data_IF_688238498613
#
_entry.id   IF_688238498613
#
_cell.length_a   1.000
_cell.length_b   1.000
_cell.length_c   1.000
_cell.angle_alpha   90.00
_cell.angle_beta   90.00
_cell.angle_gamma   90.00
#
_symmetry.space_group_name_H-M   'P 1'
#
loop_
_entity.id
_entity.type
_entity.pdbx_description
1 polymer ?
#
# COMPACT_ATOMS: atom_id res chain seq x y z
N UNK A 1 36.58 -2.43 18.44
CA UNK A 1 35.46 -1.41 18.99
C UNK A 1 34.73 -0.88 18.42
N UNK A 2 35.51 0.01 17.18
CA UNK A 2 34.09 0.38 16.62
C UNK A 2 32.85 0.07 15.89
N UNK A 3 33.24 -1.69 16.00
CA UNK A 3 31.82 -2.00 15.27
C UNK A 3 30.38 -1.85 16.26
N UNK A 4 30.45 -1.62 17.11
CA UNK A 4 29.29 -1.62 18.56
C UNK A 4 29.16 0.10 18.08
N UNK A 5 29.98 1.03 17.59
CA UNK A 5 29.46 2.39 17.50
C UNK A 5 29.11 2.66 16.35
N UNK A 6 29.31 1.73 15.13
CA UNK A 6 28.30 1.67 13.97
C UNK A 6 27.25 1.24 14.45
N UNK A 7 26.47 0.21 14.95
CA UNK A 7 25.74 -0.58 15.27
C UNK A 7 24.67 0.36 16.12
N UNK A 8 25.46 0.80 17.03
CA UNK A 8 24.51 2.11 18.07
C UNK A 8 24.23 3.49 17.43
N UNK A 9 24.99 4.05 16.39
CA UNK A 9 24.82 5.23 15.61
C UNK A 9 23.46 4.20 14.67
N UNK A 10 24.08 3.62 13.75
CA UNK A 10 22.62 2.94 12.60
C UNK A 10 21.21 2.53 13.48
N UNK A 11 21.47 1.99 15.12
CA UNK A 11 20.09 1.40 15.30
C UNK A 11 18.89 2.96 16.06
N UNK A 12 20.43 4.14 16.36
CA UNK A 12 19.25 4.91 16.95
C UNK A 12 18.82 6.10 15.61
N UNK A 13 19.69 6.07 14.84
CA UNK A 13 19.07 7.14 13.40
C UNK A 13 17.33 5.95 12.67
N UNK A 14 17.54 5.08 12.95
CA UNK A 14 16.37 4.31 12.72
C UNK A 14 15.37 4.26 13.69
N UNK A 15 15.35 3.93 14.82
CA UNK A 15 14.79 4.59 15.91
C UNK A 15 13.91 6.04 15.81
N UNK A 16 14.85 6.83 15.43
CA UNK A 16 14.35 8.27 15.25
C UNK A 16 13.20 8.74 13.66
N UNK A 17 14.39 8.32 13.09
CA UNK A 17 13.23 7.78 11.61
C UNK A 17 11.74 6.89 11.57
N UNK A 18 11.53 6.32 12.37
CA UNK A 18 10.26 5.49 12.90
C UNK A 18 10.08 5.91 13.35
N UNK A 19 10.20 6.96 14.40
CA UNK A 19 8.98 8.10 15.71
C UNK A 19 8.52 8.61 14.99
N UNK A 20 9.48 9.79 14.03
CA UNK A 20 9.04 10.36 13.13
C UNK A 20 8.23 10.00 12.18
N UNK A 21 8.05 9.39 11.37
CA UNK A 21 7.25 8.65 10.50
C UNK A 21 5.86 8.33 11.41
N UNK A 22 5.78 7.48 12.28
CA UNK A 22 4.32 7.36 13.10
C UNK A 22 3.84 8.40 13.41
N UNK A 23 4.58 9.20 14.03
CA UNK A 23 4.16 10.78 14.49
C UNK A 23 2.98 11.19 13.69
N UNK A 24 3.57 11.23 12.36
CA UNK A 24 2.52 11.77 10.76
C UNK A 24 1.81 11.58 10.34
N UNK A 25 1.57 10.13 10.95
CA UNK A 25 0.77 9.48 10.24
C UNK A 25 -0.84 10.09 10.92
N UNK A 26 -2.20 9.78 10.26
CA UNK A 26 -2.95 10.87 10.42
C UNK A 26 -3.64 10.07 11.39
N UNK A 27 -3.38 8.69 11.39
CA UNK A 27 -4.48 7.59 12.29
C UNK A 27 -3.84 7.86 13.77
N UNK A 28 -2.58 8.50 13.74
CA UNK A 28 -2.17 8.92 15.37
C UNK A 28 -2.33 10.07 15.92
N UNK A 29 -2.76 10.88 15.02
CA UNK A 29 -2.61 12.67 15.26
C UNK A 29 -2.65 13.25 16.54
N UNK A 30 -3.97 12.67 17.30
CA UNK A 30 -5.06 12.84 18.16
C UNK A 30 -5.10 12.22 19.52
N UNK A 31 -4.15 11.36 19.86
CA UNK A 31 -3.75 10.12 20.56
C UNK A 31 -2.62 10.78 21.50
N UNK A 32 -2.75 10.60 22.54
CA UNK A 32 -1.55 11.25 23.11
C UNK A 32 -0.74 9.99 23.36
N UNK A 33 -0.23 9.49 22.28
CA UNK A 33 0.45 8.10 21.98
C UNK A 33 2.35 8.39 22.12
N UNK A 34 2.49 9.66 21.79
CA UNK A 34 4.01 9.56 22.04
C UNK A 34 4.94 9.19 23.41
N UNK A 35 4.23 9.38 24.80
CA UNK A 35 4.58 8.37 25.94
C UNK A 35 4.56 6.49 25.41
N UNK A 36 3.46 6.51 24.61
CA UNK A 36 3.09 4.91 24.39
C UNK A 36 3.88 4.24 23.13
N UNK A 37 4.08 5.33 22.26
CA UNK A 37 4.98 4.64 21.23
C UNK A 37 6.25 4.61 21.81
N UNK A 38 6.88 5.33 22.48
CA UNK A 38 8.41 5.43 22.95
C UNK A 38 8.63 4.37 24.79
N UNK A 39 7.27 4.05 24.89
CA UNK A 39 7.73 2.80 26.08
C UNK A 39 7.42 1.62 24.81
N UNK A 40 6.58 1.55 23.87
CA UNK A 40 6.55 0.22 23.30
C UNK A 40 7.77 -0.13 22.37
N UNK A 41 8.28 1.03 21.83
CA UNK A 41 9.63 1.02 21.06
C UNK A 41 10.89 0.82 21.58
N UNK A 42 11.30 0.93 23.29
CA UNK A 42 12.08 0.74 24.50
C UNK A 42 12.22 -0.54 24.51
N UNK A 43 10.60 -0.93 24.60
CA UNK A 43 10.40 -2.27 24.99
C UNK A 43 10.90 -3.22 24.21
N UNK A 44 10.44 -3.05 22.45
CA UNK A 44 10.79 -3.57 21.72
C UNK A 44 12.57 -3.70 21.32
N UNK A 45 13.01 -2.48 21.50
CA UNK A 45 14.75 -2.17 20.65
C UNK A 45 15.78 -2.20 21.75
N UNK A 46 14.88 -2.78 23.32
CA UNK A 46 16.02 -2.95 24.64
C UNK A 46 16.36 -4.31 24.87
N UNK A 47 15.86 -5.22 23.51
CA UNK A 47 15.83 -6.39 23.44
C UNK A 47 17.18 -6.73 22.16
N UNK A 48 17.86 -7.77 22.08
CA UNK A 48 18.96 -8.06 20.61
C UNK A 48 17.91 -8.38 19.67
N UNK A 49 17.81 -7.14 18.71
CA UNK A 49 17.11 -7.50 17.54
C UNK A 49 16.92 -8.61 17.11
N UNK A 50 16.29 -9.76 17.05
CA UNK A 50 16.33 -10.79 16.34
C UNK A 50 15.92 -11.14 15.33
N UNK A 51 16.64 -10.64 14.25
CA UNK A 51 15.84 -10.52 12.59
C UNK A 51 16.19 -12.18 12.25
N UNK A 52 15.82 -13.18 12.96
CA UNK A 52 15.42 -14.91 12.38
C UNK A 52 14.24 -14.56 12.82
N UNK A 53 13.21 -13.57 12.94
CA UNK A 53 11.64 -13.80 12.71
C UNK A 53 11.22 -12.99 11.99
N UNK A 54 11.84 -12.56 10.84
CA UNK A 54 11.06 -11.96 9.56
C UNK A 54 10.41 -12.79 8.87
N UNK A 55 10.95 -14.10 8.75
CA UNK A 55 10.18 -15.30 8.13
C UNK A 55 9.08 -15.83 8.73
N UNK A 56 8.38 -15.36 10.08
CA UNK A 56 7.66 -15.62 10.86
C UNK A 56 6.00 -14.69 10.60
N UNK A 57 6.67 -13.27 10.13
CA UNK A 57 5.42 -12.43 10.00
C UNK A 57 4.81 -12.81 8.21
N UNK A 58 5.38 -13.67 7.68
CA UNK A 58 4.48 -13.60 6.28
C UNK A 58 3.40 -14.60 7.07
N UNK A 59 3.00 -15.09 8.22
CA UNK A 59 1.84 -16.13 8.57
C UNK A 59 1.02 -14.91 8.98
N UNK A 60 0.68 -13.49 8.42
CA UNK A 60 -1.04 -13.58 8.35
C UNK A 60 -1.69 -13.86 7.47
N UNK A 61 -2.82 -13.59 7.60
CA UNK A 61 -3.61 -14.51 6.34
C UNK A 61 -3.38 -13.57 4.88
N UNK A 62 -2.74 -14.71 4.15
CA UNK A 62 -1.87 -14.32 2.68
C UNK A 62 -3.16 -12.69 2.63
N UNK A 63 -2.86 -11.89 2.76
CA UNK A 63 -3.43 -10.78 1.98
C UNK A 63 -3.17 -10.32 0.45
N UNK A 64 -3.89 -11.49 -0.28
CA UNK A 64 -3.89 -11.62 -1.64
C UNK A 64 -2.41 -10.49 -2.17
N UNK A 65 -1.61 -10.79 -2.82
CA UNK A 65 -0.55 -9.95 -3.25
C UNK A 65 -0.99 -9.14 -4.09
N UNK A 66 -1.77 -9.89 -5.13
CA UNK A 66 -3.16 -9.00 -6.04
C UNK A 66 -3.47 -7.63 -5.65
N UNK A 67 -4.52 -7.94 -4.50
CA UNK A 67 -4.83 -6.67 -3.44
C UNK A 67 -4.35 -5.40 -3.48
N UNK A 68 -2.58 -5.62 -2.74
CA UNK A 68 -1.72 -5.29 -2.51
C UNK A 68 -1.34 -4.49 -3.57
N UNK A 69 -1.27 -4.94 -4.65
CA UNK A 69 -0.73 -4.44 -6.18
C UNK A 69 -1.84 -3.48 -6.76
N UNK A 70 -2.77 -3.93 -6.45
CA UNK A 70 -3.94 -2.91 -7.06
C UNK A 70 -4.05 -2.18 -6.60
N UNK A 71 -4.45 -2.12 -5.26
CA UNK A 71 -4.23 -0.77 -3.80
C UNK A 71 -2.82 0.16 -4.22
N UNK A 72 -1.67 -0.66 -4.70
CA UNK A 72 -0.18 0.77 -4.85
C UNK A 72 -0.58 1.21 -6.16
N UNK A 73 -1.16 0.69 -7.36
CA UNK A 73 -1.42 1.20 -8.40
C UNK A 73 -2.56 2.22 -8.61
N UNK A 74 -3.58 2.12 -7.45
CA UNK A 74 -4.14 3.59 -7.57
C UNK A 74 -3.63 4.70 -6.79
N UNK A 75 -3.03 4.17 -5.48
CA UNK A 75 -2.29 5.42 -4.76
C UNK A 75 -1.55 5.80 -5.50
N UNK A 76 -0.52 5.19 -6.41
CA UNK A 76 0.52 5.44 -7.21
C UNK A 76 -0.21 6.01 -8.33
N UNK A 77 -1.07 6.40 -8.67
CA UNK A 77 -1.53 6.57 -10.00
C UNK A 77 -0.91 6.24 -11.15
N UNK A 78 -0.85 4.80 -11.42
CA UNK A 78 -0.11 4.18 -12.63
C UNK A 78 -0.68 4.22 -14.05
N UNK A 79 0.43 3.79 -14.71
CA UNK A 79 -0.22 3.97 -16.36
C UNK A 79 -1.09 2.42 -16.75
N UNK A 80 -2.10 2.21 -16.88
CA UNK A 80 -3.18 1.22 -17.41
C UNK A 80 -3.38 1.55 -18.72
N UNK A 81 -3.47 0.31 -19.34
CA UNK A 81 -4.23 -0.43 -20.38
C UNK A 81 -5.19 -1.41 -20.23
N UNK A 82 -6.50 -0.78 -21.39
CA UNK A 82 -7.33 -1.41 -21.14
C UNK A 82 -7.42 -2.29 -22.15
N UNK A 83 -7.54 -3.50 -22.22
CA UNK A 83 -7.43 -4.31 -23.52
C UNK A 83 -9.14 -5.18 -24.20
N UNK A 84 -9.34 -4.84 -25.69
CA UNK A 84 -10.68 -5.61 -26.74
C UNK A 84 -12.07 -4.62 -25.10
N UNK A 85 -12.92 -5.64 -26.19
CA UNK A 85 -14.19 -5.55 -25.82
C UNK A 85 -14.78 -6.25 -24.21
N UNK A 86 -14.69 -5.66 -23.22
CA UNK A 86 -15.42 -6.43 -22.22
C UNK A 86 -16.75 -6.65 -22.72
N UNK A 87 -17.24 -8.01 -22.52
CA UNK A 87 -18.09 -8.02 -22.85
C UNK A 87 -20.00 -7.80 -21.52
N UNK A 88 -19.34 -6.95 -21.27
CA UNK A 88 -20.34 -6.49 -20.21
C UNK A 88 -22.17 -6.31 -21.19
N UNK A 89 -22.88 -6.92 -20.42
CA UNK A 89 -24.41 -6.59 -20.98
C UNK A 89 -24.71 -5.06 -21.32
N UNK A 90 -25.62 -5.25 -22.53
CA UNK A 90 -26.24 -3.58 -22.38
C UNK A 90 -26.94 -3.31 -21.51
N UNK A 91 -26.16 -1.65 -20.94
CA UNK A 91 -26.71 -1.51 -19.52
C UNK A 91 -25.67 -0.34 -18.91
N UNK A 92 -26.11 -0.01 -17.98
CA UNK A 92 -25.18 0.73 -17.14
C UNK A 92 -24.01 0.61 -17.20
N UNK A 93 -23.80 -0.29 -16.87
CA UNK A 93 -21.97 -0.62 -16.69
C UNK A 93 -21.32 -0.77 -18.05
N UNK A 94 -21.70 -1.01 -19.22
CA UNK A 94 -21.65 -1.04 -20.58
C UNK A 94 -21.56 0.26 -21.29
N UNK A 95 -22.43 1.32 -20.56
CA UNK A 95 -21.85 2.77 -20.77
C UNK A 95 -20.69 3.25 -19.62
N UNK A 96 -20.76 3.27 -18.45
CA UNK A 96 -19.38 2.92 -17.48
C UNK A 96 -18.06 3.03 -18.38
N UNK A 97 -17.97 1.61 -18.93
CA UNK A 97 -16.78 1.15 -19.35
C UNK A 97 -16.74 1.65 -20.82
N UNK A 98 -17.65 2.30 -21.55
CA UNK A 98 -17.14 2.89 -22.71
C UNK A 98 -16.83 4.69 -22.84
N UNK A 99 -17.17 5.15 -21.40
CA UNK A 99 -16.45 6.62 -20.95
C UNK A 99 -14.68 5.95 -20.70
N UNK A 100 -14.63 5.16 -19.41
CA UNK A 100 -13.53 4.91 -19.08
C UNK A 100 -12.16 3.97 -19.98
N UNK A 101 -12.37 3.53 -20.51
CA UNK A 101 -11.98 2.28 -21.27
C UNK A 101 -10.67 2.96 -21.74
N UNK A 102 -11.00 4.60 -22.22
CA UNK A 102 -9.50 4.90 -22.64
C UNK A 102 -8.54 5.87 -21.89
N UNK A 103 -8.96 5.50 -20.65
CA UNK A 103 -7.82 6.32 -19.33
C UNK A 103 -6.44 5.72 -19.56
N UNK A 104 -5.64 6.41 -19.73
CA UNK A 104 -4.35 6.14 -19.31
C UNK A 104 -3.39 6.17 -17.77
N UNK A 105 -4.45 6.77 -17.09
CA UNK A 105 -4.04 6.15 -15.93
C UNK A 105 -5.27 5.70 -14.48
N UNK A 106 -5.16 6.03 -13.68
CA UNK A 106 -6.28 5.85 -12.35
C UNK A 106 -7.19 6.87 -12.41
N UNK A 107 -6.51 7.69 -12.09
CA UNK A 107 -7.19 9.41 -11.82
C UNK A 107 -8.24 9.50 -13.28
N UNK A 108 -7.41 9.30 -14.47
CA UNK A 108 -8.29 9.84 -15.76
C UNK A 108 -9.91 8.60 -15.01
N UNK A 109 -9.22 7.28 -15.03
CA UNK A 109 -10.05 6.44 -14.92
C UNK A 109 -11.35 6.60 -13.97
N UNK A 110 -11.12 7.06 -12.74
CA UNK A 110 -11.88 8.13 -12.01
C UNK A 110 -12.60 8.84 -11.98
N UNK A 111 -11.99 10.05 -13.12
CA UNK A 111 -12.60 10.73 -14.00
C UNK A 111 -13.96 10.75 -14.60
N UNK A 112 -13.45 10.16 -15.40
CA UNK A 112 -14.32 9.08 -16.36
C UNK A 112 -15.09 8.41 -16.11
N UNK A 113 -15.61 8.64 -14.63
CA UNK A 113 -16.81 7.94 -14.02
C UNK A 113 -16.52 6.69 -13.55
N UNK A 114 -15.15 5.87 -13.09
CA UNK A 114 -14.92 4.52 -13.05
C UNK A 114 -15.04 4.46 -11.79
N UNK A 115 -15.28 3.02 -11.14
CA UNK A 115 -15.32 3.01 -9.69
C UNK A 115 -14.39 1.90 -9.58
N UNK A 116 -13.58 2.25 -8.21
CA UNK A 116 -12.90 1.34 -7.63
C UNK A 116 -13.10 -0.37 -7.84
N UNK A 117 -13.71 -0.70 -7.86
CA UNK A 117 -14.95 -1.87 -7.96
C UNK A 117 -14.75 -2.58 -9.63
N UNK A 118 -15.32 -1.45 -10.43
CA UNK A 118 -14.84 -1.55 -12.09
C UNK A 118 -13.55 -2.04 -12.21
N UNK A 119 -12.06 -1.24 -11.81
CA UNK A 119 -11.12 -1.18 -11.74
C UNK A 119 -10.41 -2.68 -11.12
N UNK A 120 -10.71 -2.97 -10.13
CA UNK A 120 -10.01 -4.30 -9.30
C UNK A 120 -10.59 -5.46 -10.21
N UNK A 121 -12.30 -5.69 -10.54
CA UNK A 121 -12.61 -6.72 -11.54
C UNK A 121 -12.12 -6.65 -12.70
N UNK A 122 -12.13 -5.57 -13.72
CA UNK A 122 -11.57 -5.18 -15.12
C UNK A 122 -9.84 -5.94 -14.73
N UNK A 123 -9.11 -5.67 -14.01
CA UNK A 123 -7.62 -6.38 -13.72
C UNK A 123 -8.06 -7.58 -13.48
N UNK A 124 -8.57 -8.33 -12.43
CA UNK A 124 -8.57 -9.44 -12.41
C UNK A 124 -9.34 -10.54 -13.79
N UNK A 125 -10.40 -9.33 -14.24
CA UNK A 125 -10.76 -10.36 -15.38
C UNK A 125 -9.65 -10.34 -17.06
N UNK A 126 -8.52 -9.58 -16.49
CA UNK A 126 -7.70 -9.60 -17.87
C UNK A 126 -8.02 -8.39 -19.01
N UNK A 127 -9.41 -7.49 -18.34
CA UNK A 127 -9.61 -6.42 -19.15
C UNK A 127 -8.88 -5.02 -19.34
N UNK A 128 -8.17 -5.19 -17.93
CA UNK A 128 -7.31 -4.13 -17.21
C UNK A 128 -5.71 -4.37 -16.92
N UNK A 129 -4.61 -3.89 -17.60
CA UNK A 129 -3.84 -3.81 -17.55
C UNK A 129 -2.91 -2.77 -17.02
N UNK A 130 -2.23 -2.82 -15.19
CA UNK A 130 -1.39 -2.24 -14.61
C UNK A 130 -0.03 -2.19 -15.30
N UNK A 131 0.75 -0.82 -15.63
CA UNK A 131 2.09 -0.85 -16.65
C UNK A 131 3.00 -0.49 -15.30
#
# INVERSE_FOLDING_TARGET
>A
MEDNYIYHNLKSILKNKLIINLKKDEDFKDLNIDDLIEERLNKILDGNINFNNINKINNKPQVNNEMYFIKESMRLNKLIKFHDVNPKSKGLAHDRYNRYKNATTYREFIDLGGEKIDYYNDYRRGYLKIL
#
